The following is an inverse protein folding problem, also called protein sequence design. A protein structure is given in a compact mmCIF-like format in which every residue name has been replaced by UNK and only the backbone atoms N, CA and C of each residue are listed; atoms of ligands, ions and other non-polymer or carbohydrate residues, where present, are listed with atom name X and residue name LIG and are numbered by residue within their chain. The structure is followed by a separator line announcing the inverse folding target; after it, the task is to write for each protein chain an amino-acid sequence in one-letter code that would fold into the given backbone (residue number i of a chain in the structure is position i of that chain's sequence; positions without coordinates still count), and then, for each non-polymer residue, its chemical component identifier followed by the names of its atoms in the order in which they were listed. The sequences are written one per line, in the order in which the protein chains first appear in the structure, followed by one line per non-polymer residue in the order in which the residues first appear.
data_IF_203144869282
#
_entry.id   IF_203144869282
#
_cell.length_a   1.000
_cell.length_b   1.000
_cell.length_c   1.000
_cell.angle_alpha   90.00
_cell.angle_beta   90.00
_cell.angle_gamma   90.00
#
_symmetry.space_group_name_H-M   'P 1'
#
loop_
_entity.id
_entity.type
_entity.pdbx_description
1 polymer ?
#
# COMPACT_ATOMS: atom_id res chain seq x y z
N UNK A 1 16.16 22.99 -13.07
CA UNK A 1 15.39 22.43 -12.38
C UNK A 1 15.63 20.88 -12.05
N UNK A 2 15.90 20.92 -10.66
CA UNK A 2 16.40 19.50 -10.28
C UNK A 2 15.31 18.54 -11.04
N UNK A 3 15.23 17.54 -11.57
CA UNK A 3 14.19 16.35 -11.96
C UNK A 3 13.86 15.99 -10.55
N UNK A 4 12.78 15.94 -10.14
CA UNK A 4 12.33 14.84 -9.05
C UNK A 4 12.39 13.50 -9.67
N UNK A 5 13.39 12.65 -8.88
CA UNK A 5 13.68 11.30 -9.07
C UNK A 5 11.81 10.61 -9.02
N UNK A 6 11.55 10.52 -10.08
CA UNK A 6 9.67 10.04 -9.90
C UNK A 6 10.13 8.71 -10.53
N UNK A 7 9.58 7.79 -9.68
CA UNK A 7 9.67 6.46 -9.26
C UNK A 7 8.20 5.97 -9.59
N UNK A 8 7.83 5.27 -10.59
CA UNK A 8 7.06 4.48 -11.21
C UNK A 8 6.65 3.01 -10.29
N UNK A 9 5.20 3.19 -9.63
CA UNK A 9 5.14 1.98 -8.71
C UNK A 9 3.82 1.87 -9.09
N UNK A 10 3.73 0.19 -8.88
CA UNK A 10 2.53 -0.82 -8.97
C UNK A 10 2.14 -1.69 -8.12
N UNK A 11 1.19 -1.54 -7.51
CA UNK A 11 0.26 -2.14 -5.82
C UNK A 11 -0.08 -3.50 -6.17
N UNK A 12 0.66 -4.65 -5.86
CA UNK A 12 -0.25 -6.29 -6.10
C UNK A 12 -1.09 -6.46 -4.86
N UNK A 13 -2.26 -7.11 -5.74
CA UNK A 13 -3.19 -7.14 -4.45
C UNK A 13 -3.05 -8.86 -4.07
N UNK A 14 -3.74 -9.03 -3.35
CA UNK A 14 -3.79 -10.81 -2.90
C UNK A 14 -4.23 -11.65 -3.78
N UNK A 15 -5.24 -11.21 -4.39
CA UNK A 15 -6.00 -11.82 -5.95
C UNK A 15 -4.16 -11.59 -6.75
N UNK A 16 -3.16 -11.81 -6.80
CA UNK A 16 -2.37 -11.17 -7.48
C UNK A 16 -2.84 -10.18 -9.05
N UNK A 17 -3.54 -9.49 -9.23
CA UNK A 17 -3.89 -8.22 -9.79
C UNK A 17 -2.79 -7.16 -9.51
N UNK A 18 -2.21 -6.32 -10.47
CA UNK A 18 -1.61 -4.81 -10.25
C UNK A 18 -2.74 -3.96 -10.67
N UNK A 19 -1.95 -2.94 -9.76
CA UNK A 19 -2.94 -1.35 -9.75
C UNK A 19 -1.54 -0.54 -10.01
N UNK A 20 -2.06 0.29 -10.91
CA UNK A 20 -0.66 1.26 -11.69
C UNK A 20 -0.07 1.19 -13.18
N UNK A 21 0.90 1.80 -13.66
CA UNK A 21 1.77 2.26 -12.62
C UNK A 21 1.24 3.64 -11.82
N UNK A 22 1.84 4.29 -11.04
CA UNK A 22 1.20 5.34 -10.49
C UNK A 22 3.03 6.26 -10.38
N UNK A 23 3.53 7.57 -10.44
CA UNK A 23 4.37 8.07 -10.38
C UNK A 23 4.37 8.54 -8.80
N UNK A 24 5.88 8.74 -8.60
CA UNK A 24 5.97 9.25 -6.84
C UNK A 24 7.28 9.44 -6.97
N UNK A 25 7.32 10.43 -6.16
CA UNK A 25 8.59 11.35 -5.69
C UNK A 25 9.54 9.87 -4.97
N UNK A 26 10.80 10.34 -5.33
CA UNK A 26 11.87 9.32 -4.18
C UNK A 26 11.36 9.58 -3.00
N UNK A 27 11.21 10.81 -2.34
CA UNK A 27 11.17 11.38 -1.51
C UNK A 27 9.90 11.01 -0.83
N UNK A 28 8.66 10.65 -1.38
CA UNK A 28 7.66 10.30 -0.55
C UNK A 28 7.52 9.05 0.10
N UNK A 29 6.71 9.23 1.20
CA UNK A 29 6.74 8.82 2.26
C UNK A 29 6.37 7.10 2.25
N UNK A 30 6.43 6.29 2.83
CA UNK A 30 5.61 4.94 2.68
C UNK A 30 4.06 5.22 3.53
N UNK A 31 3.62 6.47 4.52
CA UNK A 31 2.52 6.51 4.80
C UNK A 31 1.87 6.98 4.05
N UNK A 32 2.25 8.36 3.05
CA UNK A 32 2.07 8.32 2.37
C UNK A 32 1.28 8.02 0.80
N UNK A 33 1.94 6.74 0.28
CA UNK A 33 1.30 5.78 0.12
C UNK A 33 0.30 5.16 0.27
N UNK A 34 0.21 4.63 1.52
CA UNK A 34 -0.93 4.21 2.01
C UNK A 34 -2.19 5.10 2.19
N UNK A 35 -1.97 6.02 2.60
CA UNK A 35 -2.83 7.22 3.01
C UNK A 35 -3.69 7.22 1.65
N UNK A 36 -2.75 7.31 0.28
CA UNK A 36 -3.28 7.04 -0.71
C UNK A 36 -4.18 6.02 -1.25
N UNK A 37 -3.66 5.39 -0.68
CA UNK A 37 -4.76 3.73 -0.81
C UNK A 37 -5.79 3.67 -0.21
N UNK A 38 -5.79 4.19 1.21
CA UNK A 38 -7.05 4.45 2.06
C UNK A 38 -7.73 5.38 1.18
N UNK A 39 -7.66 6.58 1.12
CA UNK A 39 -8.40 7.71 0.50
C UNK A 39 -8.76 7.67 -1.12
N UNK A 40 -7.61 7.25 -1.35
CA UNK A 40 -8.29 7.09 -3.23
C UNK A 40 -8.84 5.97 -3.74
N UNK A 41 -8.73 5.19 -2.74
CA UNK A 41 -9.76 3.65 -2.94
C UNK A 41 -11.14 3.75 -3.25
N UNK A 42 -12.04 4.74 -2.97
CA UNK A 42 -13.26 4.95 -3.48
C UNK A 42 -13.70 6.36 -4.52
N UNK A 43 -12.21 6.82 -4.87
CA UNK A 43 -11.82 8.32 -5.45
C UNK A 43 -11.48 7.71 -6.56
N UNK A 44 -10.64 7.31 -7.45
CA UNK A 44 -10.05 7.20 -8.36
C UNK A 44 -10.77 5.90 -9.29
N UNK A 45 -11.83 6.69 -10.08
CA UNK A 45 -12.87 5.79 -10.58
C UNK A 45 -12.70 4.60 -11.28
N UNK A 46 -13.41 3.62 -11.52
CA UNK A 46 -13.24 2.47 -12.82
C UNK A 46 -12.65 1.10 -12.27
N UNK A 47 -14.03 0.54 -11.69
CA UNK A 47 -14.24 -0.77 -11.17
C UNK A 47 -12.70 -1.44 -10.53
N UNK A 48 -12.00 -1.03 -10.49
CA UNK A 48 -10.47 -2.01 -10.41
C UNK A 48 -10.29 -1.73 -9.06
N UNK A 49 -10.01 -0.76 -8.29
CA UNK A 49 -9.96 -1.04 -6.89
C UNK A 49 -11.25 -1.16 -5.73
N UNK A 50 -12.54 -1.05 -6.79
CA UNK A 50 -14.04 -1.22 -5.86
C UNK A 50 -13.86 -2.79 -6.13
N UNK A 51 -13.87 -3.57 -7.17
CA UNK A 51 -13.89 -4.70 -8.05
C UNK A 51 -12.95 -5.72 -6.99
N UNK A 52 -11.47 -5.22 -7.04
CA UNK A 52 -10.39 -5.68 -6.42
C UNK A 52 -10.23 -5.44 -4.66
N UNK A 53 -10.38 -4.48 -4.30
CA UNK A 53 -10.67 -4.58 -2.70
C UNK A 53 -12.23 -4.78 -1.93
N UNK A 54 -12.89 -3.98 -2.65
CA UNK A 54 -14.17 -3.80 -2.77
C UNK A 54 -15.24 -5.20 -2.74
N UNK A 55 -14.79 -5.91 -3.92
CA UNK A 55 -15.31 -7.16 -4.29
C UNK A 55 -15.49 -8.22 -3.40
N UNK A 56 -14.91 -8.30 -2.42
CA UNK A 56 -14.59 -8.84 -1.05
C UNK A 56 -14.40 -8.20 0.38
N UNK A 57 -15.60 -7.90 0.55
CA UNK A 57 -15.66 -7.33 2.45
C UNK A 57 -14.46 -6.87 2.91
N UNK A 58 -13.40 -6.47 2.99
CA UNK A 58 -12.56 -5.31 3.60
C UNK A 58 -11.80 -4.51 3.03
N UNK A 59 -12.74 -3.44 3.10
CA UNK A 59 -11.80 -1.68 3.20
C UNK A 59 -11.31 -1.62 3.85
N UNK A 60 -9.54 -1.20 3.80
CA UNK A 60 -9.21 -0.67 4.83
C UNK A 60 -9.86 0.78 5.39
N UNK A 61 -9.68 0.99 6.86
CA UNK A 61 -10.03 2.18 7.64
C UNK A 61 -9.35 3.14 7.71
N UNK A 62 -8.08 2.77 7.98
CA UNK A 62 -7.24 3.25 8.71
C UNK A 62 -5.77 2.86 7.75
N UNK A 63 -4.79 3.73 7.53
CA UNK A 63 -3.27 3.58 7.04
C UNK A 63 -2.59 2.13 8.02
N UNK A 64 -2.84 2.01 9.30
CA UNK A 64 -2.25 0.97 10.11
C UNK A 64 -2.63 -0.63 9.35
N UNK A 65 -4.26 -0.52 8.92
CA UNK A 65 -4.64 -1.90 8.04
C UNK A 65 -3.97 -1.94 6.87
N UNK A 66 -3.32 -0.91 6.46
CA UNK A 66 -2.19 -1.19 5.52
C UNK A 66 -1.00 -1.43 5.57
N UNK A 67 -1.14 -2.64 5.09
CA UNK A 67 1.17 -3.02 4.94
C UNK A 67 1.30 -2.97 3.17
N UNK A 68 2.50 -2.31 3.32
CA UNK A 68 3.40 -2.59 2.05
C UNK A 68 4.67 -3.29 1.73
N UNK A 69 4.45 -4.49 0.98
CA UNK A 69 6.06 -5.38 1.12
C UNK A 69 6.43 -4.88 0.00
N UNK A 70 7.89 -4.47 -0.57
CA UNK A 70 8.56 -4.43 -0.89
C UNK A 70 10.01 -5.65 -1.19
N UNK A 71 10.78 -6.25 -1.99
CA UNK A 71 11.25 -7.13 -2.11
C UNK A 71 11.24 -8.12 -0.58
N UNK A 72 10.61 -8.43 -0.35
CA UNK A 72 10.31 -9.41 0.59
C UNK A 72 10.13 -8.88 2.21
N UNK A 73 10.37 -7.69 1.75
CA UNK A 73 10.16 -6.88 3.42
C UNK A 73 9.58 -5.94 3.63
N UNK A 74 8.57 -6.08 4.78
CA UNK A 74 7.64 -4.90 5.22
C UNK A 74 8.26 -3.56 4.98
N UNK A 75 7.60 -2.43 4.56
CA UNK A 75 7.64 -1.34 4.65
C UNK A 75 6.87 -0.58 5.74
N UNK A 76 8.41 0.57 6.56
CA UNK A 76 8.09 1.37 7.00
C UNK A 76 7.68 2.71 7.06
N UNK A 77 6.65 3.40 7.94
CA UNK A 77 5.84 4.71 7.53
C UNK A 77 6.68 5.80 7.23
N UNK A 78 7.71 5.79 8.00
CA UNK A 78 8.95 6.87 8.28
C UNK A 78 9.75 7.00 7.09
N UNK A 79 9.74 5.95 6.36
CA UNK A 79 11.05 5.50 5.21
C UNK A 79 10.23 6.18 3.95
N UNK A 80 11.25 6.65 3.00
CA UNK A 80 10.95 7.18 1.93
C UNK A 80 10.74 6.26 0.58
N UNK A 81 10.28 6.03 -0.54
CA UNK A 81 10.08 5.52 -1.70
C UNK A 81 11.77 4.65 -2.09
N UNK A 82 12.67 6.25 -2.22
CA UNK A 82 13.94 5.68 -2.58
C UNK A 82 14.50 4.87 -1.50
N UNK A 83 14.10 5.12 -0.46
CA UNK A 83 15.04 4.43 0.47
C UNK A 83 14.61 2.96 0.66
N UNK A 84 13.41 2.69 0.17
CA UNK A 84 12.50 1.35 0.08
C UNK A 84 13.02 0.17 -1.71
N UNK A 85 13.76 0.90 -2.34
CA UNK A 85 14.05 0.45 -3.16
C UNK A 85 15.27 -1.15 -2.77
N UNK A 86 15.39 -1.91 -3.70
CA UNK A 86 16.28 -2.94 -3.37
C UNK A 86 17.83 -2.86 -3.96
N UNK A 87 18.71 -2.83 -3.21
CA UNK A 87 19.71 -3.05 -3.76
C UNK A 87 20.31 -3.56 -5.47
N UNK A 88 19.52 -4.49 -4.91
CA UNK A 88 19.93 -5.46 -6.96
C UNK A 88 18.34 -5.33 -7.42
N UNK A 89 17.20 -4.72 -6.91
CA UNK A 89 16.00 -4.65 -7.73
C UNK A 89 15.71 -3.86 -8.46
N UNK A 90 16.53 -2.70 -8.90
CA UNK A 90 16.05 -1.92 -10.09
C UNK A 90 17.13 -2.69 -11.27
N UNK A 91 16.58 -3.64 -12.00
CA UNK A 91 16.85 -3.61 -13.50
C UNK A 91 16.05 -2.54 -14.36
N UNK A 92 17.19 -1.85 -14.85
CA UNK A 92 17.13 -0.99 -16.21
C UNK A 92 15.65 0.17 -16.23
N UNK A 93 15.43 0.82 -15.12
CA UNK A 93 14.19 1.65 -16.04
C UNK A 93 12.78 0.94 -15.17
N UNK A 94 12.80 -0.15 -14.68
CA UNK A 94 11.25 -1.18 -14.51
C UNK A 94 10.77 -0.53 -12.65
N UNK A 95 9.51 -0.42 -12.73
CA UNK A 95 8.35 0.07 -12.43
C UNK A 95 8.64 -0.82 -11.03
N UNK A 96 8.49 -0.18 -9.86
CA UNK A 96 8.98 -0.78 -8.49
C UNK A 96 7.27 -1.51 -8.74
N UNK A 97 7.29 -2.90 -7.80
CA UNK A 97 6.15 -3.81 -7.46
C UNK A 97 5.95 -3.89 -6.18
N UNK A 98 5.17 -3.16 -5.24
CA UNK A 98 4.77 -3.36 -3.85
C UNK A 98 3.79 -4.17 -3.59
N UNK A 99 3.22 -4.94 -2.90
CA UNK A 99 2.91 -5.88 -2.06
C UNK A 99 1.44 -5.15 -1.41
N UNK A 100 0.29 -5.09 -1.60
CA UNK A 100 -0.78 -4.37 -0.69
C UNK A 100 -1.31 -5.57 -0.20
N UNK A 101 -1.59 -5.33 1.24
CA UNK A 101 -1.66 -6.37 2.74
C UNK A 101 -2.46 -5.72 3.02
N UNK A 102 -3.89 -5.96 3.33
CA UNK A 102 -4.62 -5.55 4.36
C UNK A 102 -5.19 -6.39 5.27
N UNK A 103 -4.72 -5.66 6.05
CA UNK A 103 -4.83 -6.31 8.08
C UNK A 103 -6.05 -5.46 8.58
N UNK A 104 -6.80 -5.98 9.08
CA UNK A 104 -8.29 -5.51 9.71
C UNK A 104 -7.71 -5.38 11.10
N UNK A 105 -7.99 -4.17 11.96
CA UNK A 105 -7.26 -4.31 13.05
C UNK A 105 -8.36 -5.16 13.84
N UNK A 106 -7.83 -6.34 14.55
CA UNK A 106 -8.56 -7.03 15.38
C UNK A 106 -9.38 -6.48 16.63
N UNK A 107 -10.23 -6.00 16.69
CA UNK A 107 -10.98 -5.30 17.43
C UNK A 107 -10.56 -6.29 18.65
N UNK A 108 -10.40 -5.42 19.57
CA UNK A 108 -10.01 -6.07 20.93
C UNK A 108 -11.59 -6.56 21.79
N UNK A 109 -12.59 -7.31 21.91
CA UNK A 109 -13.14 -8.26 21.83
C UNK A 109 -12.93 -8.56 23.51
N UNK A 110 -12.64 -7.54 24.42
CA UNK A 110 -12.77 -7.69 25.32
C UNK A 110 -13.69 -8.20 26.49
N UNK A 111 -14.08 -9.29 26.22
CA UNK A 111 -15.14 -10.12 27.09
C UNK A 111 -15.27 -9.93 27.89
N UNK A 112 -16.61 -8.92 28.95
CA UNK A 112 -16.09 -8.78 30.33
C UNK A 112 -16.60 -10.05 30.83
N UNK A 113 -16.27 -10.97 31.56
CA UNK A 113 -16.76 -11.83 32.21
C UNK A 113 -17.12 -11.37 33.67
N UNK A 114 -18.47 -10.59 33.84
CA UNK A 114 -18.92 -10.53 35.31
C UNK A 114 -19.21 -11.44 35.43
N UNK A 115 -18.47 -12.00 36.80
CA UNK A 115 -19.32 -13.00 37.79
C UNK A 115 -20.71 -12.27 38.99
N UNK A 116 -21.94 -13.04 38.27
CA UNK A 116 -22.36 -12.35 39.88
C UNK A 116 -22.30 -12.63 40.78
#
# INVERSE_FOLDING_TARGET
MPAEDLLDIKFRLYDGSDIGPFPYSAASTVDMLKQRIVSDGPKISGKIWNDLLYGKTIIPKAVNEVKLISSGKILENNKTVGQCQAPFGEVAGGVIVMHVVIQPALAKTKTGIRYN
#
